data_IF_166917515132
#
_entry.id   IF_166917515132
#
_cell.length_a   1.000
_cell.length_b   1.000
_cell.length_c   1.000
_cell.angle_alpha   90.00
_cell.angle_beta   90.00
_cell.angle_gamma   90.00
#
_symmetry.space_group_name_H-M   'P 1'
#
loop_
_entity.id
_entity.type
_entity.pdbx_description
1 polymer ?
#
# COMPACT_ATOMS: atom_id res chain seq x y z
N UNK A 1 4.89 30.42 21.53
CA UNK A 1 6.25 29.40 21.38
C UNK A 1 5.93 28.31 21.37
N UNK A 2 5.20 27.94 22.58
CA UNK A 2 4.84 26.60 22.58
C UNK A 2 3.62 25.65 22.33
N UNK A 3 2.86 26.72 21.79
CA UNK A 3 1.79 26.27 20.83
C UNK A 3 1.99 25.85 19.63
N UNK A 4 3.15 26.44 19.27
CA UNK A 4 3.38 25.76 17.44
C UNK A 4 3.77 24.07 18.28
N UNK A 5 4.54 24.17 18.86
CA UNK A 5 4.93 22.69 18.86
C UNK A 5 3.75 21.50 19.17
N UNK A 6 2.77 22.39 19.75
CA UNK A 6 1.24 21.42 19.78
C UNK A 6 1.07 21.01 18.44
N UNK A 7 0.61 21.85 17.47
CA UNK A 7 -0.25 22.26 16.57
C UNK A 7 1.20 20.71 15.66
N UNK A 8 2.18 20.91 15.84
CA UNK A 8 2.99 20.08 14.56
C UNK A 8 3.27 18.79 14.96
N UNK A 9 2.15 18.34 16.69
CA UNK A 9 2.48 17.05 16.82
C UNK A 9 1.08 16.61 16.45
N UNK A 10 0.02 17.43 16.56
CA UNK A 10 -1.34 17.42 16.10
C UNK A 10 -1.56 16.45 14.82
N UNK A 11 -0.57 17.36 14.25
CA UNK A 11 -0.63 16.93 12.30
C UNK A 11 -0.14 15.78 12.26
N UNK A 12 0.96 15.29 12.78
CA UNK A 12 1.16 14.03 12.68
C UNK A 12 0.41 12.76 13.47
N UNK A 13 -0.66 13.02 14.22
CA UNK A 13 -1.62 11.90 14.75
C UNK A 13 -2.39 11.21 13.69
N UNK A 14 -2.97 12.51 12.83
CA UNK A 14 -4.25 12.03 11.65
C UNK A 14 -3.52 11.07 10.40
N UNK A 15 -2.10 11.87 10.50
CA UNK A 15 -1.21 11.20 9.55
C UNK A 15 -1.09 9.37 9.49
N UNK A 16 -0.80 8.90 11.03
CA UNK A 16 -0.39 7.55 11.21
C UNK A 16 -1.57 6.84 11.14
N UNK A 17 -2.69 7.32 11.93
CA UNK A 17 -3.98 6.67 11.33
C UNK A 17 -3.95 6.49 10.01
N UNK A 18 -3.66 6.66 9.20
CA UNK A 18 -3.71 6.17 7.80
C UNK A 18 -2.71 5.27 6.98
N UNK A 19 -1.69 4.82 7.98
CA UNK A 19 -0.79 3.83 8.09
C UNK A 19 -1.02 2.40 8.22
N UNK A 20 -0.80 1.47 7.34
CA UNK A 20 -1.30 0.25 7.45
C UNK A 20 -0.41 -0.84 6.77
N UNK A 21 -0.33 -1.98 7.52
CA UNK A 21 0.77 -3.27 6.95
C UNK A 21 -0.09 -4.20 6.65
N UNK A 22 0.33 -4.76 5.34
CA UNK A 22 -0.37 -5.87 4.65
C UNK A 22 0.09 -6.96 4.40
N UNK A 23 -0.53 -8.12 4.75
CA UNK A 23 0.17 -9.22 3.52
C UNK A 23 -0.54 -9.73 2.59
N UNK A 24 0.72 -9.72 1.97
CA UNK A 24 0.18 -10.21 0.35
C UNK A 24 0.09 -11.83 0.67
N UNK A 25 -1.18 -12.18 -0.08
CA UNK A 25 -2.16 -13.71 0.28
C UNK A 25 -1.02 -14.50 -0.86
N UNK A 26 -0.21 -15.60 -0.07
CA UNK A 26 -0.14 -16.75 -0.67
C UNK A 26 1.42 -16.47 -0.84
N UNK A 27 1.86 -15.68 0.03
CA UNK A 27 3.41 -15.18 -0.32
C UNK A 27 3.86 -14.88 1.15
N UNK A 28 5.24 -14.83 1.23
CA UNK A 28 5.92 -14.00 2.05
C UNK A 28 6.02 -12.55 2.43
N UNK A 29 5.99 -12.39 1.48
CA UNK A 29 5.66 -10.81 1.22
C UNK A 29 5.03 -10.18 2.09
N UNK A 30 5.15 -8.58 2.59
CA UNK A 30 4.46 -7.89 3.52
C UNK A 30 4.60 -6.33 2.75
N UNK A 31 3.54 -6.10 2.91
CA UNK A 31 3.22 -4.17 2.12
C UNK A 31 2.96 -3.13 3.42
N UNK A 32 4.13 -2.31 3.28
CA UNK A 32 3.54 -1.58 4.41
C UNK A 32 3.67 0.00 3.85
N UNK A 33 2.57 1.09 4.15
CA UNK A 33 2.27 1.84 3.43
C UNK A 33 1.98 3.24 5.07
N UNK A 34 2.08 4.18 3.96
CA UNK A 34 1.89 5.46 4.76
C UNK A 34 1.46 6.70 3.78
N UNK A 35 0.09 7.47 4.34
CA UNK A 35 -0.18 8.10 3.70
C UNK A 35 0.36 9.78 3.81
N UNK A 36 0.43 9.91 2.71
CA UNK A 36 1.27 11.48 2.44
C UNK A 36 0.25 12.76 2.39
N UNK A 37 0.65 13.61 3.02
CA UNK A 37 -0.35 14.88 3.02
C UNK A 37 -1.22 15.07 1.44
N UNK A 38 -0.48 14.77 0.39
CA UNK A 38 -0.55 15.28 -1.29
C UNK A 38 -1.66 14.29 -1.33
N UNK A 39 -2.09 13.28 -0.98
CA UNK A 39 -2.85 12.20 -1.13
C UNK A 39 -2.33 10.78 -2.10
N UNK A 40 -1.37 11.08 -2.20
CA UNK A 40 0.01 9.36 -2.07
C UNK A 40 0.21 8.81 -1.15
N UNK A 41 0.76 7.78 -1.54
CA UNK A 41 1.19 6.79 -0.18
C UNK A 41 2.95 6.63 -0.63
N UNK A 42 3.80 6.34 0.52
CA UNK A 42 4.87 5.85 0.62
C UNK A 42 4.36 4.21 0.64
N UNK A 43 5.23 3.59 0.14
CA UNK A 43 5.46 2.39 0.41
C UNK A 43 6.47 1.24 0.42
N UNK A 44 6.34 0.39 1.30
CA UNK A 44 7.93 -1.05 1.32
C UNK A 44 7.40 -2.14 0.81
N UNK A 45 7.81 -2.69 0.11
CA UNK A 45 7.34 -3.78 -0.17
C UNK A 45 8.56 -5.21 0.09
N UNK A 46 8.55 -5.66 1.06
CA UNK A 46 9.99 -6.83 1.61
C UNK A 46 9.13 -7.83 2.52
N UNK A 47 10.49 -8.69 2.75
CA UNK A 47 10.27 -9.89 2.77
C UNK A 47 10.39 -10.05 4.10
N UNK A 48 9.18 -10.95 4.89
CA UNK A 48 9.73 -11.20 6.13
C UNK A 48 9.96 -12.48 6.90
N UNK A 49 10.48 -13.11 6.09
CA UNK A 49 10.69 -14.64 5.94
C UNK A 49 11.99 -14.41 7.07
N UNK A 50 13.21 -13.94 6.88
CA UNK A 50 14.40 -13.99 7.93
C UNK A 50 14.28 -12.67 8.84
N UNK A 51 14.91 -12.90 9.90
CA UNK A 51 15.03 -11.78 10.84
C UNK A 51 15.30 -10.55 10.23
N UNK A 52 14.22 -9.47 10.40
CA UNK A 52 14.45 -8.27 10.10
C UNK A 52 14.07 -7.88 8.82
N UNK A 53 13.87 -6.82 8.23
CA UNK A 53 13.18 -6.13 7.04
C UNK A 53 14.52 -6.56 6.29
N UNK A 54 13.84 -6.89 5.13
CA UNK A 54 14.30 -6.91 3.75
C UNK A 54 13.63 -6.43 2.60
N UNK A 55 14.14 -5.73 2.05
CA UNK A 55 12.50 -4.41 1.24
C UNK A 55 13.69 -4.68 0.00
N UNK A 56 12.33 -5.19 -1.00
CA UNK A 56 12.71 -5.36 -2.29
C UNK A 56 11.92 -4.12 -2.85
N UNK A 57 11.26 -3.85 -2.80
CA UNK A 57 10.82 -2.08 -3.71
C UNK A 57 10.17 -1.69 -2.80
N UNK A 58 11.11 0.36 -2.64
CA UNK A 58 10.24 1.15 -2.05
C UNK A 58 10.00 2.40 -2.86
N UNK A 59 9.65 3.13 -2.40
CA UNK A 59 8.76 4.44 -3.68
C UNK A 59 7.80 5.20 -2.67
N UNK A 60 7.01 6.13 -3.92
CA UNK A 60 5.97 6.36 -3.74
C UNK A 60 5.07 6.05 -4.90
N UNK A 61 3.61 5.95 -4.69
CA UNK A 61 2.66 5.32 -5.44
C UNK A 61 1.78 6.71 -5.64
N UNK A 62 1.62 7.29 -6.37
CA UNK A 62 0.91 8.27 -6.80
C UNK A 62 -0.45 7.85 -6.93
N UNK A 63 -1.45 8.42 -6.56
CA UNK A 63 -2.93 7.87 -6.47
C UNK A 63 -3.66 8.35 -7.55
N UNK A 64 -4.31 7.38 -8.58
CA UNK A 64 -4.72 7.61 -9.62
C UNK A 64 -5.97 8.90 -9.49
N UNK A 65 -5.77 9.61 -10.42
CA UNK A 65 -7.35 10.87 -10.69
C UNK A 65 -8.12 9.75 -11.23
N UNK A 66 -9.41 10.70 -10.98
CA UNK A 66 -10.57 9.76 -11.29
C UNK A 66 -11.89 9.39 -10.61
N UNK A 67 -12.06 8.73 -11.12
CA UNK A 67 -13.12 7.60 -9.95
C UNK A 67 -12.62 6.43 -9.22
N UNK A 68 -13.01 6.07 -8.51
CA UNK A 68 -12.49 5.03 -7.35
C UNK A 68 -12.56 3.56 -8.52
N UNK A 69 -11.82 3.06 -8.39
CA UNK A 69 -12.04 1.19 -8.87
C UNK A 69 -12.44 0.23 -8.09
N UNK A 70 -13.36 -0.89 -8.76
CA UNK A 70 -14.14 -1.98 -8.02
C UNK A 70 -12.87 -2.93 -8.17
N UNK A 71 -12.60 -3.48 -7.12
CA UNK A 71 -12.06 -5.29 -6.43
C UNK A 71 -13.25 -5.83 -6.19
N UNK A 72 -12.96 -7.17 -6.70
CA UNK A 72 -13.91 -8.06 -6.09
C UNK A 72 -13.39 -9.15 -5.20
N UNK A 73 -14.48 -9.02 -3.78
CA UNK A 73 -13.41 -10.29 -2.48
C UNK A 73 -13.97 -11.41 -3.07
N UNK A 74 -12.94 -11.97 -2.90
CA UNK A 74 -12.74 -13.50 -3.30
C UNK A 74 -13.26 -14.25 -2.75
N UNK A 75 -13.62 -14.23 -1.37
CA UNK A 75 -14.75 -14.97 -0.44
C UNK A 75 -16.07 -14.84 -0.44
N UNK A 76 -16.58 -13.20 -0.88
CA UNK A 76 -17.84 -13.30 -1.07
C UNK A 76 -18.30 -12.70 -2.07
N UNK A 77 -17.62 -12.48 -3.03
CA UNK A 77 -17.83 -12.37 -4.63
C UNK A 77 -18.59 -11.01 -4.91
N UNK A 78 -18.41 -10.37 -3.65
CA UNK A 78 -19.13 -9.22 -3.98
C UNK A 78 -17.57 -8.23 -4.42
N UNK A 79 -18.07 -7.10 -4.84
CA UNK A 79 -17.27 -5.86 -5.19
C UNK A 79 -17.28 -4.60 -4.15
N UNK A 80 -16.28 -4.26 -4.23
CA UNK A 80 -15.82 -3.40 -3.42
C UNK A 80 -15.32 -2.48 -3.91
N UNK A 81 -15.20 -0.63 -3.48
CA UNK A 81 -14.50 0.54 -4.01
C UNK A 81 -13.35 0.91 -3.59
N UNK A 82 -12.15 1.10 -4.05
CA UNK A 82 -10.59 0.82 -3.88
C UNK A 82 -10.55 2.08 -4.50
N UNK A 83 -9.36 2.66 -3.98
CA UNK A 83 -8.51 3.79 -4.89
C UNK A 83 -6.87 2.59 -5.30
N UNK A 84 -6.87 3.39 -6.24
CA UNK A 84 -5.28 2.98 -6.71
C UNK A 84 -4.17 3.70 -7.22
N UNK A 85 -3.09 3.10 -6.41
CA UNK A 85 -1.74 4.21 -6.13
C UNK A 85 -0.78 3.26 -6.80
N UNK A 86 -0.35 3.95 -8.18
CA UNK A 86 0.37 3.70 -9.71
C UNK A 86 2.21 3.94 -9.00
N UNK A 87 2.81 3.33 -9.03
CA UNK A 87 4.38 3.50 -8.93
C UNK A 87 4.60 2.82 -10.50
N UNK A 88 5.60 3.93 -11.30
CA UNK A 88 6.20 3.26 -12.46
C UNK A 88 7.44 3.70 -12.82
N UNK A 89 8.68 3.40 -12.10
CA UNK A 89 9.92 3.78 -12.24
C UNK A 89 11.03 2.58 -12.32
N UNK A 90 11.76 2.41 -13.09
CA UNK A 90 13.03 1.44 -13.14
C UNK A 90 12.63 0.43 -13.85
N UNK A 91 11.82 0.18 -14.82
CA UNK A 91 11.07 -0.85 -15.33
C UNK A 91 10.61 -1.73 -14.09
N UNK A 92 9.57 -1.15 -13.15
CA UNK A 92 8.95 -1.63 -11.93
C UNK A 92 7.68 -0.98 -11.53
N UNK A 93 6.75 -2.02 -12.39
CA UNK A 93 5.45 -1.45 -12.15
C UNK A 93 4.37 -1.85 -11.07
N UNK A 94 4.33 -1.15 -9.99
CA UNK A 94 3.67 -1.54 -8.89
C UNK A 94 2.12 -0.89 -9.11
N UNK A 95 0.86 -1.45 -8.72
CA UNK A 95 -0.31 -0.99 -8.16
C UNK A 95 -1.17 -1.17 -7.05
N UNK A 96 -1.08 -0.34 -6.12
CA UNK A 96 -1.65 -0.88 -4.40
C UNK A 96 -3.42 -0.36 -4.77
N UNK A 97 -4.13 -1.37 -4.90
CA UNK A 97 -5.51 -1.19 -4.46
C UNK A 97 -5.86 -1.08 -3.05
N UNK A 98 -6.61 0.00 -2.31
CA UNK A 98 -6.74 -0.15 -1.27
C UNK A 98 -8.26 0.68 -0.94
N UNK A 99 -9.17 -0.09 0.00
CA UNK A 99 -10.32 0.02 0.85
C UNK A 99 -11.10 1.33 0.41
N UNK A 100 -11.35 1.65 -0.15
CA UNK A 100 -11.58 3.54 0.39
C UNK A 100 -12.46 3.42 1.90
N UNK A 101 -13.12 2.78 2.30
CA UNK A 101 -13.46 3.14 3.51
C UNK A 101 -12.88 2.52 4.87
N UNK A 102 -12.04 1.85 4.78
CA UNK A 102 -11.07 1.77 6.22
C UNK A 102 -9.65 1.28 5.32
N UNK A 103 -9.52 0.79 5.14
CA UNK A 103 -8.08 0.44 4.24
C UNK A 103 -7.84 -0.64 4.65
N UNK A 104 -8.70 -1.87 4.81
CA UNK A 104 -8.38 -3.23 5.38
C UNK A 104 -7.82 -4.30 4.62
N UNK A 105 -8.09 -3.88 3.33
CA UNK A 105 -7.97 -5.11 2.13
C UNK A 105 -7.99 -4.37 1.12
N UNK A 106 -7.48 -5.08 -0.23
CA UNK A 106 -7.09 -4.53 -1.25
C UNK A 106 -6.44 -5.70 -2.26
N UNK A 107 -5.38 -4.82 -3.17
CA UNK A 107 -4.35 -5.75 -4.07
C UNK A 107 -3.34 -5.17 -4.53
N UNK A 108 -2.79 -6.10 -4.39
CA UNK A 108 -1.29 -5.33 -5.45
C UNK A 108 -0.88 -6.25 -6.55
N UNK A 109 -0.49 -5.32 -7.24
CA UNK A 109 -0.75 -5.89 -8.95
C UNK A 109 0.86 -5.15 -8.97
N UNK A 110 1.80 -6.09 -9.42
CA UNK A 110 3.17 -5.76 -10.01
C UNK A 110 3.51 -6.38 -11.16
N UNK A 111 4.59 -5.81 -11.93
CA UNK A 111 5.20 -5.94 -13.32
C UNK A 111 6.90 -5.51 -12.90
N UNK A 112 7.89 -6.58 -12.12
CA UNK A 112 9.09 -5.58 -11.88
C UNK A 112 10.14 -6.82 -12.45
N UNK A 113 10.35 -6.70 -13.83
CA UNK A 113 11.59 -8.12 -14.29
C UNK A 113 12.48 -8.66 -13.74
N UNK A 114 13.01 -7.12 -13.22
CA UNK A 114 14.38 -7.23 -12.33
C UNK A 114 14.19 -8.43 -10.82
N UNK A 115 13.34 -8.14 -10.44
CA UNK A 115 12.91 -8.82 -9.34
C UNK A 115 11.74 -9.89 -9.24
N UNK A 116 12.67 -11.59 -9.27
CA UNK A 116 11.74 -12.29 -9.44
C UNK A 116 10.30 -12.51 -8.32
N UNK A 117 10.80 -11.97 -7.04
CA UNK A 117 9.34 -11.79 -6.36
C UNK A 117 8.13 -11.08 -6.92
N UNK A 118 8.63 -9.80 -7.48
CA UNK A 118 7.56 -9.27 -7.73
C UNK A 118 7.34 -9.00 -9.41
N UNK A 119 7.37 -10.14 -10.50
CA UNK A 119 7.97 -10.26 -11.73
C UNK A 119 6.69 -10.40 -12.42
N UNK A 120 5.54 -10.99 -11.56
CA UNK A 120 3.64 -10.87 -12.30
C UNK A 120 3.21 -11.22 -10.85
N UNK A 121 3.14 -10.13 -9.96
CA UNK A 121 2.02 -10.55 -9.07
C UNK A 121 0.50 -9.91 -9.51
N UNK A 122 -0.46 -10.54 -9.14
CA UNK A 122 -1.96 -9.84 -8.81
C UNK A 122 -2.92 -10.54 -8.05
N UNK A 123 -2.53 -10.05 -6.45
CA UNK A 123 -2.89 -11.46 -5.39
C UNK A 123 -3.58 -10.13 -4.26
N UNK A 124 -4.72 -10.68 -3.58
CA UNK A 124 -5.34 -9.98 -2.31
C UNK A 124 -4.28 -9.38 -1.67
N UNK A 125 -4.38 -8.46 -0.79
CA UNK A 125 -3.62 -7.96 0.51
C UNK A 125 -4.76 -8.07 1.35
N UNK A 126 -4.13 -8.14 2.75
CA UNK A 126 -5.30 -8.19 3.67
C UNK A 126 -4.14 -7.18 4.93
N UNK A 127 -4.46 -6.07 5.70
CA UNK A 127 -4.05 -5.40 6.43
C UNK A 127 -4.27 -6.43 8.16
N UNK A 128 -3.01 -5.95 8.24
CA UNK A 128 -3.01 -7.27 9.66
C UNK A 128 -2.32 -6.20 10.71
N UNK A 129 -2.18 -4.71 10.81
CA UNK A 129 -1.96 -3.77 11.34
C UNK A 129 -1.80 -2.58 10.95
#
# INVERSE_FOLDING_TARGET
MMKKFLYVFLLFIPLSAYSGTYRVNKTGLLLQTKHLKNGNIQFDIYNSRNSGKNSLVQGVAKLKSGDSEINIDEETGLGYDVDEYIHDKNQCFISIRLDVEKGKKGSLKTSCPKQNELRHLNLPILKIK
#
